data_IF_032217812565
#
_entry.id   IF_032217812565
#
_cell.length_a   1.000
_cell.length_b   1.000
_cell.length_c   1.000
_cell.angle_alpha   90.00
_cell.angle_beta   90.00
_cell.angle_gamma   90.00
#
_symmetry.space_group_name_H-M   'P 1'
#
loop_
_entity.id
_entity.type
_entity.pdbx_description
1 polymer ?
#
# COMPACT_ATOMS: atom_id res chain seq x y z
N UNK A 1 13.81 11.53 -8.48
CA UNK A 1 12.56 12.32 -9.49
C UNK A 1 12.39 11.03 -10.10
N UNK A 2 10.77 10.60 -9.46
CA UNK A 2 10.16 10.06 -10.00
C UNK A 2 9.05 10.40 -10.91
N UNK A 3 8.31 9.66 -11.80
CA UNK A 3 7.45 10.43 -12.26
C UNK A 3 5.72 11.63 -11.96
N UNK A 4 5.86 11.17 -10.56
CA UNK A 4 5.10 12.24 -9.41
C UNK A 4 5.94 13.33 -8.69
N UNK A 5 7.07 12.18 -8.03
CA UNK A 5 7.22 12.82 -6.48
C UNK A 5 8.82 12.93 -6.93
N UNK A 6 8.96 14.24 -6.10
CA UNK A 6 10.51 14.99 -5.97
C UNK A 6 10.95 14.92 -4.16
N UNK A 7 12.16 13.64 -4.18
CA UNK A 7 12.77 13.56 -2.75
C UNK A 7 14.29 14.32 -2.81
N UNK A 8 13.92 15.35 -1.78
CA UNK A 8 15.64 15.90 -1.43
C UNK A 8 16.08 15.49 -0.72
N UNK A 9 17.39 15.01 -0.82
CA UNK A 9 18.09 14.38 0.82
C UNK A 9 19.55 15.48 1.00
N UNK A 10 19.97 15.79 2.01
CA UNK A 10 20.98 17.06 2.45
C UNK A 10 20.92 18.01 2.07
N UNK A 11 19.57 18.86 1.91
CA UNK A 11 19.55 20.39 1.60
C UNK A 11 20.10 21.03 2.58
N UNK A 12 20.64 22.63 2.12
CA UNK A 12 21.43 23.68 2.51
C UNK A 12 20.97 23.93 3.32
N UNK A 13 19.59 23.90 4.02
CA UNK A 13 19.34 24.56 5.01
C UNK A 13 20.11 24.12 7.03
N UNK A 14 20.11 24.79 8.04
CA UNK A 14 20.87 24.90 9.19
C UNK A 14 19.23 23.90 9.71
N UNK A 15 19.76 22.88 10.98
CA UNK A 15 18.46 22.61 11.35
C UNK A 15 17.71 23.26 12.27
N UNK A 16 18.47 23.98 12.90
CA UNK A 16 17.85 25.58 13.58
C UNK A 16 16.95 26.15 12.48
N UNK A 17 17.22 26.31 11.67
CA UNK A 17 16.03 26.88 10.30
C UNK A 17 14.89 26.25 10.20
N UNK A 18 14.90 24.85 10.08
CA UNK A 18 13.79 24.15 9.91
C UNK A 18 13.11 23.63 11.19
N UNK A 19 13.90 23.74 12.26
CA UNK A 19 12.89 23.88 13.87
C UNK A 19 12.13 25.27 13.92
N UNK A 20 12.75 26.15 13.84
CA UNK A 20 12.01 27.44 13.72
C UNK A 20 10.96 27.57 12.70
N UNK A 21 11.12 26.92 11.45
CA UNK A 21 9.95 27.08 10.68
C UNK A 21 8.70 26.03 10.62
N UNK A 22 9.17 24.92 11.06
CA UNK A 22 8.58 24.07 12.33
C UNK A 22 7.61 24.83 13.42
N UNK A 23 8.28 25.66 13.86
CA UNK A 23 7.66 26.35 14.92
C UNK A 23 6.52 27.18 14.47
N UNK A 24 7.11 27.96 13.77
CA UNK A 24 6.16 29.19 12.52
C UNK A 24 4.90 28.41 12.33
N UNK A 25 5.05 27.45 11.67
CA UNK A 25 3.62 26.76 11.16
C UNK A 25 2.91 25.82 11.87
N UNK A 26 3.41 25.29 13.33
CA UNK A 26 2.60 24.71 14.37
C UNK A 26 1.53 26.57 15.25
N UNK A 27 2.48 27.33 14.91
CA UNK A 27 1.17 28.86 15.62
C UNK A 27 0.52 29.27 14.31
N UNK A 28 0.73 28.88 13.45
CA UNK A 28 -0.04 29.61 12.24
C UNK A 28 -1.47 28.64 12.06
N UNK A 29 -0.98 27.24 12.75
CA UNK A 29 -2.18 26.37 12.27
C UNK A 29 -3.28 26.32 13.46
N UNK A 30 -2.27 26.87 14.49
CA UNK A 30 -3.48 26.98 15.75
C UNK A 30 -4.12 28.38 15.77
N UNK A 31 -3.37 29.12 15.08
CA UNK A 31 -4.48 30.37 15.04
C UNK A 31 -5.77 30.52 13.85
N UNK A 32 -5.47 29.58 13.01
CA UNK A 32 -6.16 29.59 11.54
C UNK A 32 -7.58 29.17 12.29
N UNK A 33 -8.85 29.75 11.52
CA UNK A 33 -10.03 29.26 11.81
C UNK A 33 -10.63 28.42 10.63
N UNK A 34 -9.94 28.23 9.52
CA UNK A 34 -10.14 27.83 8.43
C UNK A 34 -9.62 26.49 8.42
N UNK A 35 -10.64 25.36 8.35
CA UNK A 35 -10.36 23.97 8.22
C UNK A 35 -9.05 23.73 7.14
N UNK A 36 -9.61 24.15 5.53
CA UNK A 36 -8.71 24.23 4.56
C UNK A 36 -7.03 24.58 5.06
N UNK A 37 -6.76 25.18 5.67
CA UNK A 37 -5.62 26.35 5.81
C UNK A 37 -4.87 24.97 6.99
N UNK A 38 -5.70 24.61 8.14
CA UNK A 38 -4.83 23.71 9.01
C UNK A 38 -4.58 22.95 8.41
N UNK A 39 -5.50 22.08 7.64
CA UNK A 39 -5.48 21.14 6.83
C UNK A 39 -3.57 21.11 6.08
N UNK A 40 -3.54 22.13 4.76
CA UNK A 40 -2.62 22.49 4.10
C UNK A 40 -1.31 22.81 5.12
N UNK A 41 -1.29 23.55 6.16
CA UNK A 41 -0.19 23.89 7.02
C UNK A 41 0.27 22.77 7.61
N UNK A 42 -0.91 21.50 7.97
CA UNK A 42 -0.45 20.60 8.69
C UNK A 42 0.40 19.16 7.70
N UNK A 43 0.11 19.56 6.52
CA UNK A 43 0.55 18.75 5.51
C UNK A 43 2.13 19.27 5.31
N UNK A 44 2.22 20.61 5.06
CA UNK A 44 3.98 21.32 5.43
C UNK A 44 4.52 21.18 6.55
N UNK A 45 3.99 21.54 7.38
CA UNK A 45 4.44 21.01 8.74
C UNK A 45 5.02 19.30 8.80
N UNK A 46 4.37 18.03 8.63
CA UNK A 46 4.44 17.04 8.53
C UNK A 46 5.99 16.44 7.35
N UNK A 47 5.62 17.23 6.37
CA UNK A 47 6.84 17.41 5.53
C UNK A 47 8.89 17.73 5.73
N UNK A 48 8.19 18.61 6.55
CA UNK A 48 9.48 19.41 7.46
C UNK A 48 9.83 18.97 8.77
N UNK A 49 8.94 18.43 9.41
CA UNK A 49 9.10 17.89 11.02
C UNK A 49 9.50 16.26 10.61
N UNK A 50 8.97 15.50 9.33
CA UNK A 50 9.16 14.03 9.78
C UNK A 50 10.47 13.61 9.11
N UNK A 51 11.49 14.72 8.06
CA UNK A 51 12.30 14.40 7.26
C UNK A 51 12.66 13.54 6.50
N UNK A 52 13.99 13.08 5.90
CA UNK A 52 13.71 12.24 5.15
C UNK A 52 14.71 10.87 6.15
N UNK A 53 14.44 9.65 5.87
CA UNK A 53 15.79 8.70 6.62
C UNK A 53 16.35 7.86 5.40
N UNK A 54 17.63 7.91 5.43
CA UNK A 54 18.15 7.06 4.20
C UNK A 54 18.68 5.93 5.03
N UNK A 55 18.41 4.44 4.61
CA UNK A 55 18.92 3.14 4.63
C UNK A 55 19.83 2.59 3.64
N UNK A 56 21.24 2.61 4.57
CA UNK A 56 22.61 2.02 3.55
C UNK A 56 22.69 1.08 3.58
N UNK A 57 22.39 -0.16 2.49
CA UNK A 57 22.57 -1.19 2.28
C UNK A 57 23.98 -2.01 1.87
N UNK A 58 24.91 -2.56 2.25
CA UNK A 58 25.49 -3.41 1.89
C UNK A 58 26.00 -4.81 1.20
N UNK A 59 26.67 -5.01 0.60
CA UNK A 59 27.04 -6.40 0.51
C UNK A 59 28.35 -6.79 -0.14
N UNK A 60 28.98 -7.81 -0.29
CA UNK A 60 30.34 -8.65 -0.46
C UNK A 60 30.71 -8.43 -2.11
N UNK A 61 29.77 -8.37 -2.70
CA UNK A 61 29.62 -8.45 -4.48
C UNK A 61 28.88 -7.37 -4.81
N UNK A 62 29.32 -6.71 -6.11
CA UNK A 62 28.09 -5.61 -6.78
C UNK A 62 26.98 -6.32 -7.16
N UNK A 63 26.84 -7.95 -7.76
CA UNK A 63 25.38 -8.96 -7.87
C UNK A 63 24.79 -8.72 -6.73
N UNK A 64 25.02 -9.01 -5.46
CA UNK A 64 24.42 -9.25 -4.19
C UNK A 64 23.81 -7.77 -3.92
N UNK A 65 25.08 -6.70 -3.83
CA UNK A 65 24.20 -5.22 -3.45
C UNK A 65 23.19 -4.93 -4.05
N UNK A 66 22.93 -5.23 -5.56
CA UNK A 66 21.78 -5.04 -6.43
C UNK A 66 20.67 -6.08 -5.94
N UNK A 67 20.71 -6.75 -5.59
CA UNK A 67 19.85 -7.90 -5.36
C UNK A 67 19.02 -7.46 -3.84
N UNK A 68 20.06 -7.15 -2.97
CA UNK A 68 20.04 -6.69 -1.95
C UNK A 68 19.15 -5.01 -1.61
N UNK A 69 19.27 -4.68 -2.58
CA UNK A 69 18.95 -2.92 -2.75
C UNK A 69 17.37 -3.15 -3.18
N UNK A 70 17.32 -4.00 -4.18
CA UNK A 70 15.83 -4.65 -5.24
C UNK A 70 15.17 -4.88 -3.95
N UNK A 71 15.41 -6.06 -2.75
CA UNK A 71 14.77 -6.70 -2.04
C UNK A 71 14.47 -5.71 -0.65
N UNK A 72 15.41 -4.66 0.17
CA UNK A 72 14.82 -3.79 0.82
C UNK A 72 13.98 -2.48 0.25
N UNK A 73 14.16 -2.15 -1.03
CA UNK A 73 13.33 -1.16 -1.72
C UNK A 73 11.83 -1.91 -1.98
N UNK A 74 11.99 -3.23 -1.81
CA UNK A 74 10.23 -3.46 -2.07
C UNK A 74 9.56 -4.05 -0.62
N UNK A 75 10.39 -4.32 0.03
CA UNK A 75 10.33 -4.17 1.87
C UNK A 75 9.44 -3.25 2.17
N UNK A 76 10.57 -2.09 1.90
CA UNK A 76 9.81 -0.68 2.30
C UNK A 76 8.36 -0.47 1.84
N UNK A 77 8.39 -0.63 0.64
CA UNK A 77 7.39 -0.33 -0.02
C UNK A 77 5.90 -1.25 0.22
N UNK A 78 6.41 -2.58 0.56
CA UNK A 78 5.28 -3.64 1.19
C UNK A 78 4.57 -2.63 2.50
N UNK A 79 5.95 -2.97 3.42
CA UNK A 79 5.82 -2.14 5.18
C UNK A 79 4.91 -0.90 4.82
N UNK A 80 4.89 0.10 3.72
CA UNK A 80 4.23 1.42 3.75
C UNK A 80 2.90 1.27 3.09
N UNK A 81 2.33 0.52 2.56
CA UNK A 81 1.35 -0.12 1.65
C UNK A 81 0.83 -0.68 3.19
N UNK A 82 1.39 -1.69 3.52
CA UNK A 82 0.30 -2.57 5.03
C UNK A 82 0.22 -1.40 6.32
N UNK A 83 1.33 -0.38 6.19
CA UNK A 83 0.81 0.80 7.04
C UNK A 83 -0.48 1.57 7.25
N UNK A 84 -0.90 1.91 5.88
CA UNK A 84 -1.95 2.90 4.84
C UNK A 84 -3.10 2.27 4.79
N UNK A 85 -2.84 1.30 4.33
CA UNK A 85 -4.14 0.46 4.27
C UNK A 85 -4.42 -1.10 4.84
N UNK A 86 -4.08 -1.12 5.91
CA UNK A 86 -3.96 -2.50 6.64
C UNK A 86 -3.47 -3.36 6.31
N UNK A 87 -3.42 -4.89 6.65
CA UNK A 87 -2.85 -6.35 6.13
C UNK A 87 -4.36 -7.13 5.85
N UNK A 88 -4.07 -7.93 4.94
CA UNK A 88 -5.51 -9.28 4.75
C UNK A 88 -4.37 -10.66 4.28
N UNK A 89 -4.99 -11.39 4.69
CA UNK A 89 -4.68 -12.80 4.02
C UNK A 89 -3.87 -13.21 2.58
N UNK A 90 -2.55 -13.06 2.89
CA UNK A 90 -2.57 -13.59 1.38
C UNK A 90 -2.52 -14.52 0.28
N UNK A 91 -1.89 -14.74 -0.58
CA UNK A 91 -1.92 -16.32 -1.55
C UNK A 91 -3.17 -16.85 -1.61
N UNK A 92 -3.88 -15.41 -2.05
CA UNK A 92 -5.04 -15.18 -2.84
C UNK A 92 -6.08 -15.86 -2.20
N UNK A 93 -6.28 -16.03 -0.98
CA UNK A 93 -7.40 -16.65 0.00
C UNK A 93 -8.70 -15.00 0.53
N UNK A 94 -8.03 -14.13 0.96
CA UNK A 94 -8.46 -12.70 0.77
C UNK A 94 -9.67 -12.52 -0.29
N UNK A 95 -9.05 -13.02 -1.50
CA UNK A 95 -10.23 -13.02 -2.31
C UNK A 95 -11.20 -13.83 -2.85
N UNK A 96 -11.42 -14.84 -2.03
CA UNK A 96 -11.71 -16.32 -2.21
C UNK A 96 -13.25 -15.93 -1.08
N UNK A 97 -12.61 -15.93 0.54
CA UNK A 97 -13.40 -15.42 1.78
C UNK A 97 -14.10 -14.24 1.63
N UNK A 98 -13.35 -12.94 1.56
CA UNK A 98 -14.05 -11.46 2.05
C UNK A 98 -14.48 -10.97 0.99
N UNK A 99 -14.11 -11.05 -0.61
CA UNK A 99 -14.56 -10.37 -1.58
C UNK A 99 -15.88 -11.44 -2.60
N UNK A 100 -15.96 -12.64 -2.13
CA UNK A 100 -16.81 -13.26 -2.63
C UNK A 100 -18.05 -13.09 -1.82
N UNK A 101 -17.73 -13.34 -0.43
CA UNK A 101 -18.90 -12.91 0.60
C UNK A 101 -20.06 -11.20 0.12
N UNK A 102 -19.01 -10.50 0.24
CA UNK A 102 -19.57 -9.10 -0.21
C UNK A 102 -20.14 -9.24 -1.62
N UNK A 103 -19.87 -9.99 -2.61
CA UNK A 103 -20.32 -9.89 -4.21
C UNK A 103 -21.33 -10.67 -4.16
N UNK A 104 -21.89 -11.80 -3.22
CA UNK A 104 -22.97 -12.25 -2.95
C UNK A 104 -24.00 -10.97 -2.55
N UNK A 105 -23.38 -10.26 -1.43
CA UNK A 105 -24.47 -9.47 -1.01
C UNK A 105 -24.91 -8.99 -2.40
N UNK A 106 -23.59 -7.95 -2.72
CA UNK A 106 -24.16 -7.08 -4.03
C UNK A 106 -25.10 -7.79 -5.11
N UNK A 107 -24.89 -8.85 -5.37
CA UNK A 107 -25.67 -9.98 -6.21
C UNK A 107 -27.07 -9.96 -5.81
N UNK A 108 -27.36 -10.09 -4.63
CA UNK A 108 -28.90 -9.99 -4.02
C UNK A 108 -29.58 -8.40 -4.30
N UNK A 109 -28.38 -7.62 -4.19
CA UNK A 109 -29.19 -6.29 -4.67
C UNK A 109 -29.32 -5.75 -5.97
N UNK A 110 -29.06 -6.49 -7.11
CA UNK A 110 -29.18 -6.40 -8.69
C UNK A 110 -29.95 -7.17 -9.15
N UNK A 111 -29.98 -6.79 -10.31
CA UNK A 111 -31.18 -7.38 -11.63
C UNK A 111 -30.92 -7.19 -12.78
N UNK A 112 -30.92 -8.26 -13.90
CA UNK A 112 -30.61 -7.95 -14.96
C UNK A 112 -28.94 -8.09 -15.26
N UNK A 113 -28.33 -7.51 -16.17
CA UNK A 113 -27.37 -7.95 -17.30
C UNK A 113 -26.59 -7.59 -15.77
N UNK A 114 -26.41 -6.61 -14.89
CA UNK A 114 -25.23 -6.63 -13.74
C UNK A 114 -25.51 -7.75 -12.48
N UNK A 115 -25.80 -8.66 -12.89
CA UNK A 115 -26.02 -9.65 -11.89
C UNK A 115 -25.05 -10.91 -12.58
N UNK A 116 -25.15 -11.06 -13.84
CA UNK A 116 -24.02 -11.89 -14.89
C UNK A 116 -22.44 -11.18 -14.83
N UNK A 117 -22.38 -9.96 -14.46
CA UNK A 117 -21.19 -9.60 -14.44
C UNK A 117 -20.22 -9.46 -13.07
N UNK A 118 -21.64 -9.29 -11.92
CA UNK A 118 -20.85 -10.17 -10.86
C UNK A 118 -20.68 -11.71 -10.69
N UNK A 119 -21.19 -12.46 -10.94
CA UNK A 119 -21.54 -13.80 -11.58
C UNK A 119 -19.37 -13.84 -12.20
N UNK A 120 -19.13 -13.19 -12.96
CA UNK A 120 -18.16 -13.52 -14.12
C UNK A 120 -17.15 -12.79 -13.42
N UNK A 121 -17.12 -11.73 -12.33
CA UNK A 121 -16.05 -11.31 -11.45
C UNK A 121 -16.03 -12.15 -10.31
N UNK A 122 -16.76 -12.68 -9.87
CA UNK A 122 -16.84 -13.95 -8.56
C UNK A 122 -15.46 -14.91 -9.25
N UNK A 123 -16.26 -15.32 -10.17
CA UNK A 123 -15.17 -16.51 -10.66
C UNK A 123 -13.70 -15.94 -11.31
N UNK A 124 -13.83 -14.78 -11.61
CA UNK A 124 -12.19 -14.39 -12.11
C UNK A 124 -11.41 -14.57 -10.86
N UNK A 125 -12.12 -14.27 -9.68
CA UNK A 125 -11.41 -13.91 -8.51
C UNK A 125 -10.72 -15.22 -7.74
N UNK A 126 -11.32 -16.36 -8.37
CA UNK A 126 -10.43 -17.26 -7.96
C UNK A 126 -9.11 -17.75 -9.01
N UNK A 127 -9.26 -17.20 -10.33
CA UNK A 127 -7.70 -17.36 -11.00
C UNK A 127 -6.65 -17.14 -10.01
N UNK A 128 -6.06 -16.02 -9.18
CA UNK A 128 -5.23 -16.09 -8.61
C UNK A 128 -4.48 -17.37 -7.63
N UNK A 129 -5.65 -17.94 -7.17
CA UNK A 129 -5.39 -18.73 -6.37
C UNK A 129 -4.96 -20.17 -7.25
N UNK A 130 -5.55 -20.08 -7.87
CA UNK A 130 -5.68 -21.07 -9.04
C UNK A 130 -3.99 -21.62 -9.55
N UNK A 131 -3.70 -20.42 -9.97
CA UNK A 131 -2.60 -20.37 -10.95
C UNK A 131 -1.21 -20.52 -9.72
N UNK A 132 -1.67 -20.03 -8.66
CA UNK A 132 -0.41 -20.00 -7.41
C UNK A 132 -0.38 -21.66 -7.41
N UNK A 133 -1.52 -22.42 -6.52
CA UNK A 133 -1.71 -24.08 -6.78
C UNK A 133 -1.30 -25.13 -7.71
N UNK A 134 -1.73 -24.60 -9.02
CA UNK A 134 -1.03 -24.87 -10.63
C UNK A 134 0.19 -24.88 -10.35
N UNK A 135 1.03 -23.63 -10.52
CA UNK A 135 2.10 -23.37 -10.45
C UNK A 135 3.30 -24.59 -9.22
N UNK A 136 2.28 -24.50 -8.44
CA UNK A 136 3.31 -25.45 -7.41
C UNK A 136 3.00 -26.60 -7.47
N UNK A 137 2.89 -27.58 -8.37
CA UNK A 137 1.96 -28.89 -8.81
C UNK A 137 0.93 -29.65 -8.33
N UNK A 138 -0.09 -28.79 -7.47
CA UNK A 138 -1.27 -29.10 -6.90
C UNK A 138 -2.66 -29.13 -8.01
N UNK A 139 -3.34 -29.63 -7.36
CA UNK A 139 -4.75 -29.51 -8.72
C UNK A 139 -5.29 -28.06 -7.94
N UNK A 140 -5.13 -26.78 -8.43
CA UNK A 140 -5.91 -26.01 -8.16
C UNK A 140 -7.07 -25.56 -7.83
N UNK A 141 -7.88 -26.37 -8.68
CA UNK A 141 -9.37 -26.33 -8.54
C UNK A 141 -9.70 -26.99 -7.07
N UNK A 142 -9.30 -28.04 -6.45
CA UNK A 142 -9.18 -28.68 -5.24
C UNK A 142 -9.04 -27.48 -4.22
N UNK A 143 -7.77 -26.80 -4.64
CA UNK A 143 -7.22 -26.27 -3.39
C UNK A 143 -7.74 -24.42 -3.60
N UNK A 144 -8.74 -24.25 -4.11
CA UNK A 144 -9.80 -23.30 -4.35
C UNK A 144 -11.01 -23.47 -3.92
N UNK A 145 -11.01 -24.56 -3.74
CA UNK A 145 -12.88 -25.20 -3.06
C UNK A 145 -12.11 -25.54 -1.89
N UNK A 146 -11.23 -25.97 -1.19
CA UNK A 146 -10.95 -26.41 0.02
C UNK A 146 -10.30 -24.99 0.61
N UNK A 147 -9.87 -23.99 0.01
CA UNK A 147 -9.77 -22.72 1.17
C UNK A 147 -11.44 -22.01 1.09
N UNK A 148 -12.14 -22.04 0.01
CA UNK A 148 -13.73 -21.94 0.18
C UNK A 148 -14.09 -22.31 1.33
N UNK A 149 -14.06 -23.52 1.30
CA UNK A 149 -14.75 -23.97 2.92
C UNK A 149 -14.37 -23.95 4.09
N UNK A 150 -13.35 -23.12 3.91
CA UNK A 150 -12.35 -23.07 5.54
C UNK A 150 -13.06 -21.46 6.30
#
# INVERSE_FOLDING_TARGET
VSKDDTVIVDGGGTAEAVANRAKHLRAEIDKSDSDWDREKLGERLAKLAGGVAVIKVGAATETALKERKESVEDAVAAAKAAVEEGIVPGGGASLIHQARKALTELRASLTGDEVLGVDVFSEALAAPLFWIAANAGLDGSVVVNKVSEL
#
